data_IF_460098391435
#
_entry.id   IF_460098391435
#
_cell.length_a   1.000
_cell.length_b   1.000
_cell.length_c   1.000
_cell.angle_alpha   90.00
_cell.angle_beta   90.00
_cell.angle_gamma   90.00
#
_symmetry.space_group_name_H-M   'P 1'
#
loop_
_entity.id
_entity.type
_entity.pdbx_description
1 polymer ?
#
# COMPACT_ATOMS: atom_id res chain seq x y z
N UNK A 1 -10.06 -0.58 -7.39
CA UNK A 1 -9.03 -0.55 -8.27
C UNK A 1 -9.03 -1.13 -9.09
N UNK A 2 -8.81 -2.68 -9.07
CA UNK A 2 -8.36 -3.12 -10.41
C UNK A 2 -8.42 -2.96 -12.13
N UNK A 3 -9.33 -2.31 -12.04
CA UNK A 3 -10.16 -2.32 -13.45
C UNK A 3 -9.57 -0.81 -13.64
N UNK A 4 -8.91 -0.54 -12.86
CA UNK A 4 -8.23 1.37 -13.12
C UNK A 4 -6.84 1.20 -13.50
N UNK A 5 -6.19 -0.08 -12.94
CA UNK A 5 -4.57 -0.85 -12.52
C UNK A 5 -4.69 -1.03 -14.69
N UNK A 6 -5.67 -1.70 -14.39
CA UNK A 6 -5.61 -2.29 -16.05
C UNK A 6 -5.91 -1.39 -17.04
N UNK A 7 -5.93 -0.31 -16.72
CA UNK A 7 -6.00 1.06 -18.12
C UNK A 7 -4.62 1.56 -18.34
N UNK A 8 -3.64 1.36 -17.85
CA UNK A 8 -1.94 1.64 -17.94
C UNK A 8 -2.13 3.26 -17.54
N UNK A 9 -3.02 4.05 -16.81
CA UNK A 9 -3.39 5.16 -16.88
C UNK A 9 -2.86 5.64 -15.23
N UNK A 10 -1.67 6.38 -15.19
CA UNK A 10 -1.83 6.48 -13.81
C UNK A 10 -3.04 7.19 -13.33
N UNK A 11 -3.35 8.59 -13.79
CA UNK A 11 -3.78 9.63 -13.41
C UNK A 11 -5.65 9.03 -13.21
N UNK A 12 -5.69 7.39 -13.71
CA UNK A 12 -6.95 7.08 -13.49
C UNK A 12 -6.48 6.11 -12.30
N UNK A 13 -5.54 5.36 -12.06
CA UNK A 13 -4.97 4.89 -11.19
C UNK A 13 -5.12 5.82 -9.43
N UNK A 14 -4.60 7.11 -9.92
CA UNK A 14 -4.66 7.96 -8.78
C UNK A 14 -5.74 8.53 -8.08
N UNK A 15 -6.77 8.84 -9.26
CA UNK A 15 -8.31 8.96 -8.86
C UNK A 15 -9.03 7.89 -8.06
N UNK A 16 -8.72 6.81 -8.28
CA UNK A 16 -9.28 5.56 -8.13
C UNK A 16 -9.00 4.96 -6.42
N UNK A 17 -7.53 5.46 -6.50
CA UNK A 17 -6.90 5.91 -4.97
C UNK A 17 -7.79 6.35 -4.15
N UNK A 18 -7.57 8.03 -4.46
CA UNK A 18 -8.60 8.68 -4.25
C UNK A 18 -9.96 8.66 -3.23
N UNK A 19 -10.82 7.96 -4.98
CA UNK A 19 -12.02 7.62 -4.41
C UNK A 19 -11.79 6.54 -3.49
N UNK A 20 -11.41 5.62 -3.30
CA UNK A 20 -11.83 4.48 -2.16
C UNK A 20 -11.23 5.17 -0.65
N UNK A 21 -10.18 6.29 -0.58
CA UNK A 21 -9.68 6.91 0.66
C UNK A 21 -10.94 7.83 0.98
N UNK A 22 -12.01 8.80 -0.18
CA UNK A 22 -13.21 9.01 0.77
C UNK A 22 -13.91 8.08 0.84
N UNK A 23 -14.27 6.95 0.67
CA UNK A 23 -15.31 5.68 1.22
C UNK A 23 -15.10 5.07 2.20
N UNK A 24 -13.23 5.73 2.75
CA UNK A 24 -13.25 4.42 3.77
C UNK A 24 -12.43 3.07 3.66
N UNK A 25 -12.78 2.95 1.64
CA UNK A 25 -12.32 1.75 1.66
C UNK A 25 -11.02 1.21 1.47
N UNK A 26 -9.65 2.10 1.34
CA UNK A 26 -8.35 2.10 0.49
C UNK A 26 -7.86 1.05 1.69
N UNK A 27 -7.29 0.46 1.46
CA UNK A 27 -6.42 -1.03 1.80
C UNK A 27 -5.18 -0.50 1.55
N UNK A 28 -3.99 -1.14 2.55
CA UNK A 28 -2.58 -0.74 2.35
C UNK A 28 -2.69 -1.91 0.83
N UNK A 29 -2.86 -2.80 0.86
CA UNK A 29 -2.97 -4.02 -0.48
C UNK A 29 -3.15 -2.83 -1.33
N UNK A 30 -4.11 -1.84 -1.70
CA UNK A 30 -4.53 -1.30 -2.49
C UNK A 30 -2.79 0.29 -2.85
N UNK A 31 -2.88 0.65 -1.57
CA UNK A 31 -2.00 1.49 -1.68
C UNK A 31 0.06 0.44 -2.11
N UNK A 32 0.14 -0.76 -1.85
CA UNK A 32 1.13 -1.23 -2.62
C UNK A 32 0.65 -1.47 -4.25
N UNK A 33 -0.67 -1.91 -4.72
CA UNK A 33 -0.55 -2.04 -5.92
C UNK A 33 -0.60 -0.81 -6.88
N UNK A 34 -0.66 0.42 -6.11
CA UNK A 34 -0.54 2.11 -6.48
C UNK A 34 0.93 2.02 -6.42
N UNK A 35 1.58 1.77 -5.75
CA UNK A 35 3.16 1.24 -5.39
C UNK A 35 3.85 0.78 -6.71
N UNK A 36 3.52 -0.49 -6.84
CA UNK A 36 4.04 -1.12 -8.05
C UNK A 36 3.57 -0.65 -9.23
N UNK A 37 2.46 -0.16 -9.56
CA UNK A 37 2.41 0.28 -10.65
C UNK A 37 3.09 1.70 -11.22
N UNK A 38 2.95 2.64 -9.93
CA UNK A 38 4.12 3.71 -10.57
C UNK A 38 5.29 3.32 -10.85
N UNK A 39 5.84 2.38 -10.21
CA UNK A 39 7.23 2.21 -10.61
C UNK A 39 7.25 1.43 -11.63
N UNK A 40 5.92 0.70 -12.26
CA UNK A 40 6.30 0.23 -13.62
C UNK A 40 6.31 0.73 -14.76
N UNK A 41 5.57 2.15 -14.08
CA UNK A 41 4.73 2.66 -15.42
C UNK A 41 5.34 4.44 -15.87
N UNK A 42 5.85 4.81 -14.21
CA UNK A 42 6.56 6.07 -14.39
C UNK A 42 7.63 5.98 -13.04
N UNK A 43 8.57 5.31 -13.17
CA UNK A 43 9.81 4.91 -12.68
C UNK A 43 10.19 6.23 -12.50
N UNK A 44 10.50 7.26 -12.61
CA UNK A 44 11.36 8.20 -12.21
C UNK A 44 10.62 9.79 -11.99
N UNK A 45 9.11 9.20 -11.49
CA UNK A 45 7.78 10.05 -11.04
C UNK A 45 8.33 10.37 -9.44
N UNK A 46 8.53 11.49 -9.49
CA UNK A 46 7.56 12.49 -7.82
C UNK A 46 6.77 11.76 -6.86
N UNK A 47 5.70 11.10 -7.85
CA UNK A 47 4.43 10.51 -7.56
C UNK A 47 4.64 9.12 -6.48
N UNK A 48 5.63 8.60 -7.49
CA UNK A 48 6.09 7.14 -7.21
C UNK A 48 6.59 7.03 -5.72
N UNK A 49 7.96 8.00 -5.57
CA UNK A 49 8.71 8.02 -3.98
C UNK A 49 7.85 8.25 -3.50
N UNK A 50 6.82 9.63 -3.86
CA UNK A 50 6.07 9.74 -2.47
C UNK A 50 4.75 8.50 -1.76
N UNK A 51 4.58 7.95 -3.10
CA UNK A 51 3.84 7.07 -2.57
C UNK A 51 4.42 6.12 -2.35
N UNK A 52 5.23 5.34 -2.14
CA UNK A 52 6.57 4.42 -1.87
C UNK A 52 6.91 4.62 -0.60
N UNK A 53 7.28 6.21 -0.13
CA UNK A 53 7.35 6.81 1.19
C UNK A 53 6.19 6.35 2.15
N UNK A 54 5.11 6.72 1.76
CA UNK A 54 3.90 6.67 2.69
C UNK A 54 3.29 5.34 3.16
N UNK A 55 3.77 4.46 1.82
CA UNK A 55 3.00 3.39 2.30
C UNK A 55 4.04 2.93 3.42
N UNK A 56 5.45 2.77 3.29
CA UNK A 56 6.18 2.14 4.31
C UNK A 56 6.24 3.15 5.70
N UNK A 57 5.77 4.21 5.57
CA UNK A 57 5.16 5.26 6.77
C UNK A 57 4.46 4.39 7.76
N UNK A 58 3.16 4.30 6.49
CA UNK A 58 1.86 3.72 6.80
C UNK A 58 2.02 2.56 7.79
N UNK A 59 2.80 1.38 7.26
CA UNK A 59 3.35 0.08 7.41
C UNK A 59 4.28 0.69 8.87
N UNK A 60 4.59 1.18 9.20
CA UNK A 60 5.48 1.54 10.28
C UNK A 60 4.52 1.77 11.24
N UNK A 61 3.64 2.42 11.15
CA UNK A 61 2.65 3.00 12.51
C UNK A 61 2.01 1.90 12.36
N UNK A 62 1.78 1.34 11.47
CA UNK A 62 0.20 0.35 11.69
C UNK A 62 1.00 -0.70 12.81
N UNK A 63 2.68 -1.61 12.40
CA UNK A 63 3.01 -2.35 12.40
C UNK A 63 3.93 -1.99 14.23
N UNK A 64 3.80 -1.02 14.58
CA UNK A 64 4.79 -0.03 15.79
C UNK A 64 5.96 -0.62 16.14
N UNK A 65 6.51 -0.72 14.13
CA UNK A 65 8.17 -0.60 14.21
C UNK A 65 9.38 0.26 14.83
N UNK A 66 9.95 -0.04 15.45
CA UNK A 66 11.77 0.63 15.25
C UNK A 66 12.60 0.67 14.14
N UNK A 67 13.48 0.86 14.02
CA UNK A 67 14.35 1.76 12.71
C UNK A 67 14.52 0.88 12.19
N UNK A 68 15.29 -0.49 12.96
CA UNK A 68 15.73 -1.54 11.45
C UNK A 68 14.88 -2.25 11.03
N UNK A 69 13.19 -2.07 11.43
CA UNK A 69 12.23 -2.97 10.99
C UNK A 69 11.93 -1.79 9.85
N UNK A 70 11.88 -0.79 10.03
CA UNK A 70 11.70 0.34 8.95
C UNK A 70 12.73 0.35 7.92
N UNK A 71 14.07 0.57 7.79
CA UNK A 71 14.74 0.31 7.04
C UNK A 71 14.27 -0.70 6.10
N UNK A 72 14.03 -1.83 6.44
CA UNK A 72 13.84 -3.45 5.62
C UNK A 72 12.63 -3.18 4.99
N UNK A 73 11.44 -2.09 5.87
CA UNK A 73 10.83 -2.46 4.47
C UNK A 73 10.77 -0.66 3.11
N UNK A 74 11.52 -0.03 3.76
CA UNK A 74 12.13 1.11 2.74
C UNK A 74 13.03 0.36 1.95
N UNK A 75 13.62 -0.68 2.08
CA UNK A 75 14.83 -1.62 1.15
C UNK A 75 13.70 -2.02 -0.31
N UNK A 76 13.07 -2.77 0.73
CA UNK A 76 11.69 -3.18 -0.32
C UNK A 76 10.54 -2.30 -0.91
N UNK A 77 10.32 -1.20 -0.57
CA UNK A 77 9.86 -0.09 -1.52
C UNK A 77 10.67 0.08 -2.54
N UNK A 78 11.96 0.62 -2.02
CA UNK A 78 12.58 1.30 -3.51
C UNK A 78 13.06 0.48 -4.56
N UNK A 79 13.17 -0.90 -4.00
CA UNK A 79 13.46 -1.93 -5.58
C UNK A 79 12.04 -2.25 -5.97
N UNK A 80 11.11 -2.08 -5.56
CA UNK A 80 10.04 -2.02 -6.50
C UNK A 80 10.14 -1.43 -8.42
N UNK A 81 9.72 -2.50 -8.91
CA UNK A 81 8.79 -3.63 -8.47
C UNK A 81 9.44 -4.89 -8.79
N UNK A 82 10.27 -5.16 -7.80
CA UNK A 82 10.94 -6.52 -7.59
C UNK A 82 9.87 -7.46 -7.20
N UNK A 83 9.96 -8.89 -7.62
CA UNK A 83 8.72 -9.96 -7.49
C UNK A 83 9.24 -10.15 -6.11
N UNK A 84 10.23 -10.14 -5.47
CA UNK A 84 10.45 -10.71 -3.95
C UNK A 84 9.97 -9.76 -3.31
N UNK A 85 10.35 -8.37 -3.45
CA UNK A 85 10.01 -7.04 -2.80
C UNK A 85 8.35 -7.23 -2.78
N UNK A 86 7.84 -7.18 -3.94
CA UNK A 86 6.19 -7.43 -4.27
C UNK A 86 5.83 -8.71 -2.77
N UNK A 87 6.12 -9.73 -3.12
CA UNK A 87 5.97 -10.28 -2.26
C UNK A 87 5.54 -10.33 -0.77
N UNK A 88 7.33 -9.98 -0.75
CA UNK A 88 7.33 -9.67 1.14
C UNK A 88 6.41 -8.13 1.58
N UNK A 89 6.36 -7.53 0.77
CA UNK A 89 5.73 -6.22 1.26
C UNK A 89 4.17 -6.76 1.04
N UNK A 90 3.36 -7.31 -0.08
CA UNK A 90 1.72 -8.03 -0.02
C UNK A 90 1.26 -8.84 1.08
N UNK A 91 2.59 -9.74 1.64
CA UNK A 91 1.80 -10.60 2.96
C UNK A 91 1.99 -9.68 4.45
N UNK A 92 2.97 -8.52 4.26
CA UNK A 92 2.56 -7.57 5.32
C UNK A 92 1.34 -6.42 5.48
N UNK A 93 1.28 -6.37 4.23
CA UNK A 93 -0.01 -5.22 3.89
C UNK A 93 -1.33 -6.35 4.04
N UNK A 94 -1.23 -7.39 3.47
CA UNK A 94 -2.29 -8.78 3.81
C UNK A 94 -2.89 -8.88 5.41
N UNK A 95 -1.60 -8.84 6.21
CA UNK A 95 -1.73 -9.23 7.04
C UNK A 95 -2.25 -8.01 8.45
N UNK A 96 -1.87 -6.69 7.99
CA UNK A 96 -2.37 -5.40 9.10
C UNK A 96 -3.97 -5.43 7.85
N UNK A 97 -4.07 -5.37 7.10
CA UNK A 97 -5.90 -5.14 6.59
C UNK A 97 -6.64 -6.37 7.35
N UNK A 98 -5.82 -7.61 7.27
CA UNK A 98 -6.40 -8.19 8.27
C UNK A 98 -6.81 -7.85 9.67
N UNK A 99 -6.07 -7.46 10.48
CA UNK A 99 -6.05 -6.98 11.98
C UNK A 99 -6.57 -5.98 11.51
N UNK A 100 -6.81 -5.12 11.01
CA UNK A 100 -7.95 -4.17 10.80
C UNK A 100 -9.18 -4.25 10.73
N UNK A 101 -9.35 -5.28 10.18
CA UNK A 101 -10.98 -6.12 9.74
C UNK A 101 -11.38 -6.48 11.16
N UNK A 102 -10.51 -7.48 11.37
CA UNK A 102 -11.13 -8.14 13.08
C UNK A 102 -11.53 -7.30 13.78
N UNK A 103 -10.37 -6.27 14.31
CA UNK A 103 -10.67 -5.33 15.35
C UNK A 103 -12.20 -4.30 14.73
N UNK A 104 -12.32 -4.10 13.61
CA UNK A 104 -13.21 -3.66 13.16
C UNK A 104 -15.13 -4.30 13.83
N UNK A 105 -15.00 -5.93 13.28
CA UNK A 105 -15.91 -6.68 13.58
C UNK A 105 -15.64 -6.57 14.91
N UNK A 106 -15.17 -7.09 15.68
CA UNK A 106 -15.29 -7.00 17.01
C UNK A 106 -15.33 -5.41 18.06
N UNK A 107 -15.74 -4.91 16.70
CA UNK A 107 -16.22 -3.23 17.61
C UNK A 107 -17.81 -3.19 16.95
N UNK A 108 -18.09 -3.71 16.46
CA UNK A 108 -19.26 -3.94 15.70
C UNK A 108 -20.28 -4.90 16.32
N UNK A 109 -19.51 -6.17 17.11
CA UNK A 109 -20.16 -6.58 17.33
C UNK A 109 -20.82 -6.71 18.63
N UNK A 110 -22.65 -6.50 18.94
CA UNK A 110 -23.42 -6.40 20.16
C UNK A 110 -23.09 -7.02 21.54
N UNK A 111 -23.00 -6.36 22.83
CA UNK A 111 -22.36 -7.06 23.84
C UNK A 111 -23.41 -8.01 24.27
#
# INVERSE_FOLDING_TARGET
MATALRGKDPDRVMRAARWLVMVGEFRLTDALDVCVFLSKHEPASHRGSRARARLVARLATELRIGLDHFDQLFTWAEVLPDPQAIYGLRRVCEEVDRARRRAADARAAPP
#
